data_IF_501229762678
#
_entry.id   IF_501229762678
#
_cell.length_a   1.000
_cell.length_b   1.000
_cell.length_c   1.000
_cell.angle_alpha   90.00
_cell.angle_beta   90.00
_cell.angle_gamma   90.00
#
_symmetry.space_group_name_H-M   'P 1'
#
loop_
_entity.id
_entity.type
_entity.pdbx_description
1 polymer ?
#
# COMPACT_ATOMS: atom_id res chain seq x y z
N UNK A 1 46.96 -42.30 30.30
CA UNK A 1 46.00 -41.86 29.51
C UNK A 1 45.20 -39.99 29.20
N UNK A 2 45.77 -40.22 28.13
CA UNK A 2 45.00 -38.98 27.89
C UNK A 2 43.34 -38.72 26.79
N UNK A 3 42.78 -38.36 27.66
CA UNK A 3 41.01 -38.47 27.34
C UNK A 3 40.64 -36.78 26.61
N UNK A 4 41.13 -37.15 25.04
CA UNK A 4 40.85 -35.84 24.32
C UNK A 4 39.14 -35.71 23.99
N UNK A 5 38.89 -34.60 25.03
CA UNK A 5 37.34 -34.11 24.64
C UNK A 5 37.12 -33.28 23.37
N UNK A 6 36.34 -33.51 22.23
CA UNK A 6 35.85 -32.88 21.62
C UNK A 6 34.75 -31.93 21.84
N UNK A 7 34.95 -30.87 21.74
CA UNK A 7 34.47 -29.63 21.35
C UNK A 7 33.47 -29.72 20.56
N UNK A 8 32.16 -29.87 20.27
CA UNK A 8 31.00 -29.65 19.54
C UNK A 8 30.75 -28.16 19.13
N UNK A 9 30.92 -27.57 18.24
CA UNK A 9 30.71 -25.84 18.33
C UNK A 9 28.80 -25.94 17.64
N UNK A 10 28.07 -25.63 18.59
CA UNK A 10 26.49 -25.75 18.76
C UNK A 10 26.28 -24.35 17.65
N UNK A 11 26.16 -24.98 16.66
CA UNK A 11 25.76 -23.67 15.70
C UNK A 11 24.32 -23.00 15.71
N UNK A 12 24.54 -21.65 16.51
CA UNK A 12 23.37 -20.91 16.54
C UNK A 12 22.85 -20.03 15.09
N UNK A 13 22.12 -20.82 14.77
CA UNK A 13 20.81 -20.02 13.57
C UNK A 13 20.49 -19.70 14.04
N UNK A 14 20.37 -18.60 13.98
CA UNK A 14 19.63 -17.19 14.38
C UNK A 14 18.61 -17.22 13.20
N UNK A 15 17.44 -17.45 13.07
CA UNK A 15 16.56 -17.25 11.87
C UNK A 15 15.91 -15.55 12.73
N UNK A 16 16.86 -14.41 11.88
CA UNK A 16 16.31 -13.37 11.37
C UNK A 16 15.29 -13.62 10.72
N UNK A 17 14.35 -13.80 11.55
CA UNK A 17 12.79 -13.60 10.84
C UNK A 17 12.30 -11.93 10.16
N UNK A 18 13.11 -11.83 9.57
CA UNK A 18 12.53 -10.52 8.70
C UNK A 18 10.84 -10.10 8.26
N UNK A 19 10.09 -9.75 9.85
CA UNK A 19 8.67 -9.91 9.48
C UNK A 19 8.78 -8.38 9.31
N UNK A 20 9.11 -8.11 7.65
CA UNK A 20 8.77 -6.23 6.98
C UNK A 20 7.27 -5.92 7.29
N UNK A 21 7.49 -6.04 8.39
CA UNK A 21 5.66 -5.26 8.18
C UNK A 21 6.13 -3.82 7.66
N UNK A 22 4.89 -3.17 7.09
CA UNK A 22 4.66 -1.80 6.37
C UNK A 22 5.14 -0.89 8.03
N UNK A 23 5.85 0.03 7.66
CA UNK A 23 6.03 0.95 8.45
C UNK A 23 5.32 2.36 8.20
N UNK A 24 4.45 2.50 8.90
CA UNK A 24 3.46 3.80 8.66
C UNK A 24 4.02 5.05 8.29
N UNK A 25 5.26 5.45 8.50
CA UNK A 25 6.16 6.29 8.13
C UNK A 25 6.42 6.21 6.24
N UNK A 26 6.63 5.18 5.90
CA UNK A 26 6.55 5.11 4.65
C UNK A 26 5.68 5.24 3.82
N UNK A 27 4.39 5.16 4.28
CA UNK A 27 3.20 5.49 3.45
C UNK A 27 2.86 6.98 3.26
N UNK A 28 3.41 8.08 4.22
CA UNK A 28 3.22 8.94 4.53
C UNK A 28 3.43 10.32 3.10
N UNK A 29 2.36 10.81 3.03
CA UNK A 29 2.78 11.87 1.43
C UNK A 29 1.31 11.17 0.83
N UNK A 30 1.48 12.07 -0.42
CA UNK A 30 1.01 11.85 -2.06
C UNK A 30 1.73 10.56 -2.81
N UNK A 31 0.60 10.29 -2.87
CA UNK A 31 1.04 8.69 -4.08
C UNK A 31 0.70 9.30 -5.74
N UNK A 32 0.81 9.81 -6.63
CA UNK A 32 0.39 9.85 -7.57
C UNK A 32 0.10 8.44 -8.80
N UNK A 33 -0.98 8.17 -9.23
CA UNK A 33 -1.38 6.51 -9.76
C UNK A 33 -0.85 6.88 -11.19
N UNK A 34 -0.01 5.65 -11.91
CA UNK A 34 0.52 5.97 -12.75
C UNK A 34 -0.17 4.61 -13.62
N UNK A 35 -0.32 3.44 -13.05
CA UNK A 35 -1.06 2.75 -13.31
C UNK A 35 -2.58 2.12 -12.78
N UNK A 36 -3.79 2.05 -13.14
CA UNK A 36 -5.01 1.45 -12.48
C UNK A 36 -5.47 -0.03 -13.51
N UNK A 37 -5.97 -0.86 -13.02
CA UNK A 37 -6.21 -1.96 -13.33
C UNK A 37 -7.15 -2.46 -13.00
N UNK A 38 -7.95 -3.28 -13.67
CA UNK A 38 -9.50 -3.92 -12.67
C UNK A 38 -9.12 -5.45 -13.52
N UNK A 39 -8.37 -6.43 -12.13
CA UNK A 39 -8.02 -7.92 -12.37
C UNK A 39 -8.77 -8.67 -12.54
N UNK A 40 -10.13 -8.28 -11.48
CA UNK A 40 -11.61 -8.91 -11.49
C UNK A 40 -12.78 -8.79 -12.71
N UNK A 41 -12.54 -8.29 -13.08
CA UNK A 41 -13.62 -7.93 -13.94
C UNK A 41 -12.97 -9.01 -14.98
N UNK A 42 -14.46 -9.47 -16.03
CA UNK A 42 -14.42 -10.56 -17.70
C UNK A 42 -15.05 -9.42 -18.43
N UNK A 43 -14.09 -9.22 -19.33
CA UNK A 43 -12.85 -9.00 -19.53
C UNK A 43 -11.55 -8.08 -19.05
N UNK A 44 -10.48 -8.71 -18.10
CA UNK A 44 -9.95 -7.56 -17.16
C UNK A 44 -9.51 -6.60 -18.47
N UNK A 45 -9.55 -5.08 -17.46
CA UNK A 45 -9.41 -3.85 -17.68
C UNK A 45 -8.47 -3.31 -17.45
N UNK A 46 -7.67 -2.13 -17.80
CA UNK A 46 -7.24 -1.01 -17.61
C UNK A 46 -7.25 0.40 -18.32
N UNK A 47 -7.41 1.31 -16.89
CA UNK A 47 -7.49 2.72 -17.54
C UNK A 47 -6.25 3.01 -18.53
N UNK A 48 -6.74 3.69 -19.73
CA UNK A 48 -5.78 4.37 -20.45
C UNK A 48 -4.47 5.23 -19.86
N UNK A 49 -3.26 5.20 -20.09
CA UNK A 49 -2.56 6.39 -19.49
C UNK A 49 -2.99 7.90 -19.91
N UNK A 50 -3.55 7.84 -20.75
CA UNK A 50 -4.15 9.18 -21.22
C UNK A 50 -5.14 9.82 -20.28
N UNK A 51 -6.17 9.23 -20.04
CA UNK A 51 -6.93 9.20 -18.66
C UNK A 51 -6.28 9.81 -17.26
N UNK A 52 -5.54 8.46 -17.37
CA UNK A 52 -4.51 8.84 -15.73
C UNK A 52 -3.86 10.06 -15.94
N UNK A 53 -2.92 10.93 -16.95
CA UNK A 53 -2.51 12.08 -17.37
C UNK A 53 -3.72 13.09 -16.63
N UNK A 54 -4.73 12.75 -17.65
CA UNK A 54 -5.44 14.16 -17.56
C UNK A 54 -6.16 14.04 -16.36
N UNK A 55 -6.73 12.95 -15.70
CA UNK A 55 -7.56 13.07 -14.33
C UNK A 55 -6.67 12.79 -13.54
N UNK A 56 -5.16 12.72 -13.59
CA UNK A 56 -4.07 12.68 -12.36
C UNK A 56 -4.35 12.75 -11.24
N UNK A 57 -5.01 11.00 -10.77
CA UNK A 57 -5.67 10.58 -9.63
C UNK A 57 -4.16 9.72 -8.68
N UNK A 58 -4.60 10.43 -7.36
CA UNK A 58 -3.84 10.12 -6.56
C UNK A 58 -4.72 9.66 -5.12
N UNK A 59 -3.80 9.38 -4.14
CA UNK A 59 -3.71 9.03 -2.75
C UNK A 59 -2.77 9.67 -1.98
N UNK A 60 -3.22 10.19 -0.70
CA UNK A 60 -2.70 11.08 0.41
C UNK A 60 -2.69 10.30 1.48
N UNK A 61 -1.76 9.99 2.06
CA UNK A 61 -1.53 9.24 3.71
C UNK A 61 -1.24 10.79 4.35
N UNK A 62 -2.00 11.25 5.12
CA UNK A 62 -1.46 12.45 5.94
C UNK A 62 -1.13 11.66 7.11
N UNK A 63 -0.20 12.63 8.47
CA UNK A 63 0.37 12.15 9.48
C UNK A 63 -0.19 11.74 10.75
N UNK A 64 -1.84 12.59 10.72
CA UNK A 64 -2.65 12.32 11.70
C UNK A 64 -3.75 10.91 11.56
N UNK A 65 -3.05 9.72 10.77
CA UNK A 65 -3.58 8.66 10.12
C UNK A 65 -4.78 8.40 8.89
N UNK A 66 -5.33 10.16 8.53
CA UNK A 66 -6.04 10.06 7.49
C UNK A 66 -6.10 9.57 6.41
N UNK A 67 -6.97 9.13 5.57
CA UNK A 67 -6.68 8.91 3.80
C UNK A 67 -7.54 9.80 2.96
N UNK A 68 -7.19 10.00 1.75
CA UNK A 68 -7.87 10.64 0.84
C UNK A 68 -7.37 10.16 -0.47
N UNK A 69 -8.60 9.99 -1.11
CA UNK A 69 -8.59 9.66 -2.59
C UNK A 69 -8.85 10.27 -3.98
N UNK A 70 -8.45 11.02 -4.53
CA UNK A 70 -8.56 11.91 -5.50
C UNK A 70 -8.59 11.57 -6.90
N UNK A 71 -9.70 11.87 -7.31
CA UNK A 71 -9.26 11.36 -8.86
C UNK A 71 -10.08 12.79 -10.08
N UNK A 72 -9.70 13.71 -10.98
CA UNK A 72 -9.86 14.78 -11.72
C UNK A 72 -9.95 16.15 -10.79
N UNK A 73 -9.09 15.92 -9.77
CA UNK A 73 -9.53 16.77 -8.74
C UNK A 73 -10.67 16.79 -7.52
N UNK A 74 -11.17 15.71 -7.54
CA UNK A 74 -12.33 15.16 -6.67
C UNK A 74 -12.24 14.63 -5.50
N UNK A 75 -12.94 14.40 -4.30
CA UNK A 75 -12.52 13.56 -3.46
C UNK A 75 -13.73 12.22 -3.82
N UNK A 76 -12.89 11.19 -4.04
CA UNK A 76 -13.78 9.66 -4.14
C UNK A 76 -13.51 9.47 -3.08
N UNK A 77 -13.01 9.45 -1.72
CA UNK A 77 -12.94 8.58 -0.81
C UNK A 77 -12.14 9.32 0.29
N UNK A 78 -12.88 9.25 1.41
CA UNK A 78 -11.45 9.51 2.77
C UNK A 78 -12.16 8.79 3.45
N UNK A 79 -11.18 8.65 4.72
CA UNK A 79 -11.03 7.91 6.07
C UNK A 79 -9.72 8.12 6.72
N UNK A 80 -9.90 6.64 7.43
CA UNK A 80 -8.37 6.41 8.19
C UNK A 80 -7.94 5.17 7.37
N UNK A 81 -6.49 5.17 8.15
CA UNK A 81 -5.64 4.07 7.83
C UNK A 81 -4.67 2.97 9.03
N UNK A 82 -4.44 2.19 8.90
CA UNK A 82 -3.35 1.77 9.60
C UNK A 82 -2.83 0.94 8.93
N UNK A 83 -1.91 0.01 9.72
CA UNK A 83 -0.98 -1.58 8.85
C UNK A 83 -1.10 -2.31 9.47
N UNK A 84 -1.31 -3.39 8.97
CA UNK A 84 -1.98 -5.20 9.45
C UNK A 84 -0.67 -6.30 8.69
N UNK A 85 0.35 -6.11 9.54
CA UNK A 85 1.73 -6.95 8.66
C UNK A 85 2.03 -6.32 7.35
N UNK A 86 1.89 -6.90 5.98
CA UNK A 86 2.24 -5.94 4.68
C UNK A 86 1.15 -5.57 4.23
N UNK A 87 -0.08 -5.23 4.88
CA UNK A 87 -1.34 -4.60 4.38
C UNK A 87 -1.81 -3.21 4.90
N UNK A 88 -2.42 -2.81 4.17
CA UNK A 88 -3.04 -1.54 4.56
C UNK A 88 -4.19 -1.40 5.03
N UNK A 89 -5.02 -1.12 5.96
CA UNK A 89 -6.24 -1.48 6.79
C UNK A 89 -6.95 0.03 6.40
N UNK A 90 -7.62 0.08 5.80
CA UNK A 90 -8.65 0.89 5.08
C UNK A 90 -9.54 1.64 5.99
N UNK A 91 -10.05 2.38 6.90
CA UNK A 91 -11.64 2.64 7.07
C UNK A 91 -12.27 3.65 6.41
N UNK A 92 -12.90 3.86 5.36
CA UNK A 92 -13.81 4.61 4.67
C UNK A 92 -14.51 5.25 5.51
N UNK A 93 -15.13 6.26 5.24
CA UNK A 93 -16.30 7.03 5.54
C UNK A 93 -17.33 7.65 4.25
N UNK A 94 -18.32 6.49 4.53
CA UNK A 94 -19.26 7.10 3.42
C UNK A 94 -20.30 7.99 3.56
N UNK A 95 -20.82 8.92 2.69
CA UNK A 95 -21.50 10.05 2.78
C UNK A 95 -22.30 10.17 3.66
N UNK A 96 -23.53 8.85 3.64
CA UNK A 96 -24.05 8.77 5.13
C UNK A 96 -23.51 8.39 6.92
N UNK A 97 -22.34 8.79 6.67
CA UNK A 97 -21.85 8.71 7.70
C UNK A 97 -21.40 7.19 8.05
N UNK A 98 -21.89 6.35 7.82
CA UNK A 98 -21.74 5.01 8.28
C UNK A 98 -19.78 4.76 7.88
N UNK A 99 -19.38 3.88 8.06
CA UNK A 99 -17.82 3.42 7.97
C UNK A 99 -18.11 1.97 7.58
N UNK A 100 -16.93 1.44 6.10
CA UNK A 100 -16.46 0.03 6.13
C UNK A 100 -15.51 -0.12 6.17
N UNK A 101 -15.05 -1.52 6.71
CA UNK A 101 -12.98 -1.59 6.61
C UNK A 101 -12.66 -2.57 5.51
N UNK A 102 -11.92 -2.27 4.76
CA UNK A 102 -10.95 -3.62 3.88
C UNK A 102 -9.76 -2.93 3.27
N UNK A 103 -8.88 -4.26 3.34
CA UNK A 103 -7.13 -3.99 3.63
C UNK A 103 -7.18 -3.58 1.97
N UNK A 104 -6.37 -2.88 1.81
CA UNK A 104 -5.49 -2.67 0.57
C UNK A 104 -4.23 -3.54 0.54
N UNK A 105 -4.42 -4.83 -0.04
CA UNK A 105 -3.13 -5.72 -0.65
C UNK A 105 -1.72 -5.39 -0.74
N UNK A 106 -1.05 -4.93 -0.28
CA UNK A 106 0.54 -4.53 -0.57
C UNK A 106 1.50 -5.64 -1.06
N UNK A 107 1.56 -5.20 -2.83
CA UNK A 107 2.51 -6.25 -3.22
C UNK A 107 3.89 -5.70 -3.53
N UNK A 108 3.89 -4.24 -3.24
CA UNK A 108 5.36 -3.51 -3.53
C UNK A 108 5.16 -2.15 -2.60
N UNK A 109 6.26 -1.62 -1.75
CA UNK A 109 6.52 -0.81 -1.30
C UNK A 109 7.48 -0.43 -0.73
N UNK A 110 8.50 0.74 -1.81
CA UNK A 110 9.54 1.48 -1.32
C UNK A 110 8.97 3.03 -1.66
N UNK A 111 10.48 4.07 -1.23
CA UNK A 111 10.67 4.82 -0.95
C UNK A 111 9.70 5.94 -2.25
N UNK A 112 9.85 5.33 -3.39
CA UNK A 112 9.33 6.13 -4.19
C UNK A 112 8.01 5.49 -5.01
N UNK A 113 7.75 3.98 -4.96
CA UNK A 113 6.52 3.32 -5.53
C UNK A 113 6.26 2.47 -4.60
N UNK A 114 4.72 2.48 -4.78
CA UNK A 114 4.04 1.79 -3.81
C UNK A 114 2.75 0.51 -5.42
N UNK A 115 2.24 -0.70 -5.05
CA UNK A 115 1.94 -1.40 -5.88
C UNK A 115 0.73 -1.84 -4.28
N UNK A 116 -0.52 -1.45 -4.32
CA UNK A 116 -1.74 -2.00 -3.78
C UNK A 116 -2.98 -2.32 -4.71
N UNK A 117 -3.41 -3.47 -4.22
CA UNK A 117 -5.03 -3.99 -4.76
C UNK A 117 -6.10 -3.82 -3.61
N UNK A 118 -7.31 -3.65 -4.32
CA UNK A 118 -8.64 -3.58 -3.31
C UNK A 118 -9.02 -5.15 -4.23
N UNK A 119 -9.35 -5.80 -3.32
CA UNK A 119 -10.31 -7.09 -4.14
C UNK A 119 -11.99 -6.77 -4.11
N UNK A 120 -12.53 -7.79 -4.83
CA UNK A 120 -13.96 -7.43 -5.30
C UNK A 120 -14.06 -7.34 -6.73
N UNK A 121 -15.48 -7.47 -7.05
CA UNK A 121 -16.12 -6.84 -8.25
C UNK A 121 -15.54 -5.69 -8.98
N UNK A 122 -15.57 -4.54 -8.20
CA UNK A 122 -15.09 -3.78 -7.65
C UNK A 122 -13.61 -3.36 -7.12
N UNK A 123 -12.99 -4.24 -7.48
CA UNK A 123 -10.89 -4.06 -7.35
C UNK A 123 -10.48 -3.20 -8.16
N UNK A 124 -9.37 -2.87 -7.68
CA UNK A 124 -8.59 -2.59 -8.67
C UNK A 124 -7.40 -2.64 -8.06
N UNK A 125 -5.74 -2.89 -8.95
CA UNK A 125 -4.89 -2.46 -8.81
C UNK A 125 -4.24 -1.36 -8.99
N UNK A 126 -3.39 -0.75 -8.56
CA UNK A 126 -2.67 0.81 -8.64
C UNK A 126 -1.59 0.31 -8.66
N UNK A 127 -0.72 1.17 -9.42
CA UNK A 127 0.72 1.46 -9.53
C UNK A 127 0.75 2.98 -9.35
N UNK A 128 1.06 3.05 -7.63
CA UNK A 128 1.62 4.52 -7.75
C UNK A 128 2.99 5.24 -7.60
N UNK A 129 3.10 6.28 -8.06
CA UNK A 129 4.96 6.89 -7.57
C UNK A 129 4.05 7.83 -6.45
N UNK A 130 5.52 7.94 -5.29
CA UNK A 130 5.26 9.26 -4.48
C UNK A 130 5.85 10.45 -5.37
N UNK A 131 4.76 11.42 -5.24
CA UNK A 131 5.00 12.59 -5.50
C UNK A 131 6.84 13.40 -4.43
N UNK A 132 7.39 13.30 -5.20
CA UNK A 132 8.91 13.91 -4.92
C UNK A 132 8.20 15.92 -5.24
N UNK A 133 7.75 16.49 -4.04
CA UNK A 133 7.94 18.15 -3.87
C UNK A 133 7.72 18.67 -5.68
N UNK A 134 5.87 18.55 -5.31
CA UNK A 134 5.79 19.99 -5.84
C UNK A 134 5.54 20.87 -4.54
N UNK A 135 6.31 21.98 -4.76
CA UNK A 135 6.45 23.19 -4.03
C UNK A 135 5.08 23.81 -4.14
N UNK A 136 4.36 24.32 -2.99
CA UNK A 136 3.68 25.08 -3.65
C UNK A 136 3.44 26.22 -4.72
#
# INVERSE_FOLDING_TARGET
MKTTIRLLPLILLSFISCNNSIQREGLYGKWKYIKVEHPHISPSDTISSADIAEQAPYIVFETNDSLKIIWGGKLLSYGTFGTQGQNIKYKEVLPDGKTREFPFYVSVLTDNKMVFETMGDEGAKITAVKATNEHP
#
